data_IF_706380076501
#
_entry.id   IF_706380076501
#
_cell.length_a   1.000
_cell.length_b   1.000
_cell.length_c   1.000
_cell.angle_alpha   90.00
_cell.angle_beta   90.00
_cell.angle_gamma   90.00
#
_symmetry.space_group_name_H-M   'P 1'
#
loop_
_entity.id
_entity.type
_entity.pdbx_description
1 polymer ?
#
# COMPACT_ATOMS: atom_id res chain seq x y z
N UNK A 1 -25.03 -3.57 14.80
CA UNK A 1 -24.61 -4.51 13.88
C UNK A 1 -23.55 -5.09 14.08
N UNK A 2 -22.69 -6.39 14.27
CA UNK A 2 -21.45 -6.67 14.56
C UNK A 2 -21.69 -7.88 13.01
N UNK A 3 -20.93 -6.67 12.10
CA UNK A 3 -20.43 -7.69 10.83
C UNK A 3 -19.89 -9.09 10.71
N UNK A 4 -20.29 -10.36 10.69
CA UNK A 4 -20.12 -11.59 10.62
C UNK A 4 -18.66 -11.71 9.50
N UNK A 5 -18.08 -12.69 10.12
CA UNK A 5 -16.80 -12.62 9.66
C UNK A 5 -16.78 -13.18 8.10
N UNK A 6 -17.44 -14.07 7.25
CA UNK A 6 -18.51 -14.19 6.03
C UNK A 6 -18.53 -12.51 4.96
N UNK A 7 -19.63 -12.04 6.39
CA UNK A 7 -20.26 -11.05 5.68
C UNK A 7 -18.76 -9.55 5.38
N UNK A 8 -18.28 -9.76 6.46
CA UNK A 8 -16.92 -8.98 6.36
C UNK A 8 -15.89 -9.39 4.62
N UNK A 9 -15.62 -10.37 4.66
CA UNK A 9 -14.74 -11.32 3.75
C UNK A 9 -15.63 -10.58 2.01
N UNK A 10 -17.33 -11.04 2.25
CA UNK A 10 -17.45 -10.66 0.84
C UNK A 10 -17.51 -9.05 0.29
N UNK A 11 -18.03 -8.06 1.37
CA UNK A 11 -17.55 -6.84 1.65
C UNK A 11 -16.46 -6.73 0.84
N UNK A 12 -15.38 -7.01 1.54
CA UNK A 12 -13.78 -6.78 1.48
C UNK A 12 -13.68 -7.26 -0.37
N UNK A 13 -14.13 -8.33 -0.73
CA UNK A 13 -13.99 -9.43 -1.82
C UNK A 13 -14.73 -8.22 -2.73
N UNK A 14 -16.15 -7.76 -2.51
CA UNK A 14 -16.72 -6.28 -3.68
C UNK A 14 -15.56 -5.33 -3.75
N UNK A 15 -15.41 -4.50 -2.64
CA UNK A 15 -14.27 -3.40 -2.63
C UNK A 15 -12.77 -3.60 -3.03
N UNK A 16 -12.33 -5.24 -3.79
CA UNK A 16 -10.66 -5.63 -4.12
C UNK A 16 -10.10 -4.76 -4.43
N UNK A 17 -10.73 -3.61 -5.78
CA UNK A 17 -9.81 -2.72 -6.36
C UNK A 17 -9.65 -1.49 -6.07
N UNK A 18 -10.55 -0.95 -4.64
CA UNK A 18 -10.23 0.15 -4.53
C UNK A 18 -10.39 0.11 -3.15
N UNK A 19 -10.19 -0.85 -1.93
CA UNK A 19 -10.13 -0.89 -0.97
C UNK A 19 -9.56 -0.16 -0.24
N UNK A 20 -9.95 0.82 0.67
CA UNK A 20 -9.05 1.40 1.15
C UNK A 20 -9.38 1.40 3.12
N UNK A 21 -8.39 1.46 4.17
CA UNK A 21 -9.05 1.49 5.51
C UNK A 21 -9.88 2.12 5.51
N UNK A 22 -10.04 3.47 5.68
CA UNK A 22 -11.18 4.09 5.61
C UNK A 22 -12.39 4.27 5.41
N UNK A 23 -12.77 3.54 4.46
CA UNK A 23 -13.69 3.24 3.48
C UNK A 23 -14.65 2.43 4.48
N UNK A 24 -14.29 1.24 5.38
CA UNK A 24 -15.44 0.84 6.05
C UNK A 24 -15.87 1.45 6.79
N UNK A 25 -15.65 2.39 7.81
CA UNK A 25 -15.85 3.71 8.49
C UNK A 25 -17.33 4.13 7.85
N UNK A 26 -16.55 4.70 6.41
CA UNK A 26 -17.13 5.60 5.61
C UNK A 26 -19.01 4.97 5.40
N UNK A 27 -18.65 3.58 5.33
CA UNK A 27 -19.80 3.05 5.30
C UNK A 27 -20.30 2.51 6.11
N UNK A 28 -19.80 3.00 7.24
CA UNK A 28 -21.15 2.83 8.50
C UNK A 28 -20.43 1.79 9.83
N UNK A 29 -19.44 0.77 9.50
CA UNK A 29 -18.99 -0.35 10.00
C UNK A 29 -17.62 0.21 10.66
N UNK A 30 -17.58 -0.45 11.99
CA UNK A 30 -16.44 -0.32 13.30
C UNK A 30 -16.22 -1.58 13.15
N UNK A 31 -15.36 -2.13 12.17
CA UNK A 31 -14.54 -3.34 12.60
C UNK A 31 -13.54 -3.13 13.09
N UNK A 32 -12.96 -3.96 13.68
CA UNK A 32 -11.76 -3.97 14.62
C UNK A 32 -10.54 -4.09 12.93
N UNK A 33 -9.32 -3.46 13.51
CA UNK A 33 -8.61 -3.75 12.02
C UNK A 33 -7.73 -5.40 12.49
N UNK A 34 -7.60 -5.96 13.21
CA UNK A 34 -7.46 -7.35 13.42
C UNK A 34 -8.20 -8.15 12.48
N UNK A 35 -9.57 -8.26 12.48
CA UNK A 35 -10.66 -9.16 12.14
C UNK A 35 -9.96 -8.25 10.32
N UNK A 36 -10.19 -7.34 10.06
CA UNK A 36 -9.72 -6.69 8.68
C UNK A 36 -8.74 -7.55 8.20
N UNK A 37 -7.55 -7.47 8.88
CA UNK A 37 -6.46 -8.03 8.33
C UNK A 37 -6.49 -9.34 8.41
N UNK A 38 -7.18 -10.26 9.40
CA UNK A 38 -7.61 -11.59 8.85
C UNK A 38 -8.52 -12.01 7.56
N UNK A 39 -9.14 -11.16 7.54
CA UNK A 39 -10.28 -11.03 6.40
C UNK A 39 -9.69 -11.14 5.14
N UNK A 40 -8.67 -9.98 5.10
CA UNK A 40 -7.77 -9.78 3.93
C UNK A 40 -7.32 -10.85 3.39
N UNK A 41 -6.83 -11.31 4.17
CA UNK A 41 -4.81 -12.62 4.29
C UNK A 41 -6.37 -13.98 3.89
N UNK A 42 -7.52 -14.33 4.52
CA UNK A 42 -8.34 -15.15 3.96
C UNK A 42 -8.72 -15.17 2.37
N UNK A 43 -9.59 -14.18 1.73
CA UNK A 43 -9.50 -13.85 0.68
C UNK A 43 -8.68 -13.30 -0.54
N UNK A 44 -7.24 -12.70 0.27
CA UNK A 44 -6.33 -12.28 -0.85
C UNK A 44 -4.97 -13.16 -0.40
N UNK A 45 -4.63 -14.56 -0.83
CA UNK A 45 -3.44 -14.80 -0.66
C UNK A 45 -2.26 -14.92 -1.62
N UNK A 46 -2.63 -13.64 -2.90
CA UNK A 46 -1.36 -13.11 -2.89
C UNK A 46 -0.65 -12.30 -2.62
N UNK A 47 -1.66 -11.26 -2.21
CA UNK A 47 -1.01 -9.93 -1.04
C UNK A 47 -0.52 -10.33 -0.03
N UNK A 48 -0.89 -11.82 0.37
CA UNK A 48 0.27 -11.82 1.75
C UNK A 48 1.31 -12.63 1.31
N UNK A 49 1.73 -13.38 -0.26
CA UNK A 49 2.78 -13.59 -0.61
C UNK A 49 3.64 -12.29 -0.76
N UNK A 50 2.87 -11.13 -1.63
CA UNK A 50 3.71 -9.67 -1.51
C UNK A 50 3.82 -9.05 -0.59
N UNK A 51 3.45 -9.10 1.09
CA UNK A 51 3.91 -8.90 2.04
C UNK A 51 5.11 -9.43 2.55
N UNK A 52 5.32 -10.51 1.89
CA UNK A 52 6.24 -11.50 2.59
C UNK A 52 7.61 -11.76 1.61
N UNK A 53 7.49 -10.98 0.24
CA UNK A 53 8.69 -10.19 -0.53
C UNK A 53 9.44 -9.08 0.56
N UNK A 54 10.19 -9.75 1.30
CA UNK A 54 11.71 -8.65 1.31
C UNK A 54 12.05 -7.84 0.73
N UNK A 55 11.66 -6.94 0.99
CA UNK A 55 12.41 -5.83 -0.15
C UNK A 55 13.72 -6.02 -0.08
N UNK A 56 14.42 -6.39 -1.11
CA UNK A 56 16.06 -5.90 -1.17
C UNK A 56 16.43 -4.60 -1.86
N UNK A 57 17.11 -4.04 -0.82
CA UNK A 57 17.38 -2.39 -1.07
C UNK A 57 18.89 -2.91 -1.91
N UNK A 58 19.09 -2.38 -3.21
CA UNK A 58 20.35 -2.01 -3.80
C UNK A 58 21.06 -1.34 -3.00
N UNK A 59 22.25 -1.75 -2.54
CA UNK A 59 23.32 -0.94 -2.11
C UNK A 59 24.35 -1.21 -3.46
N UNK A 60 24.31 0.46 -4.30
CA UNK A 60 25.43 0.59 -4.59
C UNK A 60 26.36 1.22 -4.36
N UNK A 61 27.88 0.71 -4.50
CA UNK A 61 29.33 0.88 -4.51
C UNK A 61 29.47 1.84 -5.30
N UNK A 62 29.70 3.44 -5.41
CA UNK A 62 30.31 4.52 -6.57
C UNK A 62 31.30 5.28 -6.16
N UNK A 63 32.03 5.50 -7.28
CA UNK A 63 33.93 5.82 -7.22
C UNK A 63 33.72 7.28 -6.88
N UNK A 64 32.44 8.30 -6.87
CA UNK A 64 33.21 9.70 -6.24
C UNK A 64 31.73 10.19 -6.43
N UNK A 65 31.37 11.66 -5.99
CA UNK A 65 29.96 12.10 -5.72
C UNK A 65 29.44 12.53 -7.31
N UNK A 66 28.38 12.69 -7.44
CA UNK A 66 28.00 12.79 -8.48
C UNK A 66 27.73 11.68 -9.80
N UNK A 67 28.43 10.19 -9.28
CA UNK A 67 28.21 9.35 -9.74
C UNK A 67 26.93 8.02 -9.45
N UNK A 68 26.37 8.92 -9.08
CA UNK A 68 24.81 7.84 -8.79
C UNK A 68 23.90 9.04 -8.47
N UNK A 69 22.67 9.03 -8.95
CA UNK A 69 21.81 10.21 -8.91
C UNK A 69 20.56 9.38 -8.81
N UNK A 70 19.66 9.97 -7.51
CA UNK A 70 17.86 8.76 -7.36
C UNK A 70 17.40 9.98 -7.72
N UNK A 71 16.74 9.43 -9.26
CA UNK A 71 15.80 10.05 -9.01
C UNK A 71 13.97 9.82 -8.71
N UNK A 72 13.44 10.34 -7.90
CA UNK A 72 11.69 9.89 -8.19
C UNK A 72 10.60 10.93 -7.75
N UNK A 73 9.73 10.63 -8.06
CA UNK A 73 8.53 10.81 -9.24
C UNK A 73 7.02 11.02 -8.04
N UNK A 74 6.90 12.13 -7.08
CA UNK A 74 6.07 12.31 -6.33
C UNK A 74 4.52 12.79 -7.10
N UNK A 75 4.03 11.80 -7.00
CA UNK A 75 2.12 11.83 -7.87
C UNK A 75 1.06 12.26 -7.32
N UNK A 76 1.45 11.94 -5.62
CA UNK A 76 0.48 12.26 -4.59
C UNK A 76 -0.39 13.43 -4.96
N UNK A 77 0.14 14.93 -5.45
CA UNK A 77 -0.96 16.16 -5.78
C UNK A 77 -1.11 15.95 -7.31
N UNK A 78 -1.24 14.70 -8.01
CA UNK A 78 -1.54 14.85 -9.89
C UNK A 78 -2.95 15.23 -10.24
N UNK A 79 -4.00 14.69 -8.69
CA UNK A 79 -5.12 15.59 -8.91
C UNK A 79 -5.71 16.90 -9.31
N UNK A 80 -4.24 18.04 -9.15
CA UNK A 80 -4.69 19.16 -8.87
C UNK A 80 -3.73 19.60 -10.01
N UNK A 81 -2.81 18.51 -10.66
CA UNK A 81 -2.16 18.72 -11.84
C UNK A 81 -0.45 19.33 -11.41
N UNK A 82 -0.47 18.73 -10.36
CA UNK A 82 1.26 18.86 -9.33
C UNK A 82 1.55 17.68 -9.42
N UNK A 83 2.54 17.89 -10.12
CA UNK A 83 3.78 16.52 -10.22
C UNK A 83 5.29 16.85 -9.44
N UNK A 84 6.00 16.14 -8.56
CA UNK A 84 6.91 16.54 -7.90
C UNK A 84 7.84 15.90 -8.22
N UNK A 85 9.28 15.97 -8.72
CA UNK A 85 10.60 15.68 -9.17
C UNK A 85 11.55 15.84 -7.54
N UNK A 86 12.15 14.70 -7.38
CA UNK A 86 12.92 14.97 -6.56
C UNK A 86 14.48 14.00 -6.67
N UNK A 87 15.67 14.75 -6.39
CA UNK A 87 17.29 14.16 -7.33
C UNK A 87 17.82 14.71 -6.29
N UNK A 88 18.69 13.40 -5.67
CA UNK A 88 19.79 13.19 -4.68
C UNK A 88 20.79 12.47 -5.49
N UNK A 89 22.02 13.35 -5.17
CA UNK A 89 23.00 12.49 -5.24
C UNK A 89 23.27 11.51 -4.01
N UNK A 90 23.98 10.32 -4.39
CA UNK A 90 24.49 9.35 -3.49
C UNK A 90 25.53 8.83 -3.51
N UNK A 91 26.58 9.30 -3.15
CA UNK A 91 27.85 9.28 -2.43
C UNK A 91 28.27 7.97 -1.52
#
# INVERSE_FOLDING_TARGET
SELSDDELDNLLLWLRSHFHHGMLRHLGHRVQQERVRQSLLRIDPVRRILERIRIWYRVYSVPGPNSLWHHDGQHGLIQWGIAIHWFIDRY
#
